data_IF_562603485562
#
_entry.id   IF_562603485562
#
_cell.length_a   1.000
_cell.length_b   1.000
_cell.length_c   1.000
_cell.angle_alpha   90.00
_cell.angle_beta   90.00
_cell.angle_gamma   90.00
#
_symmetry.space_group_name_H-M   'P 1'
#
loop_
_entity.id
_entity.type
_entity.pdbx_description
1 polymer ?
#
# COMPACT_ATOMS: atom_id res chain seq x y z
N UNK A 1 -27.91 -12.09 4.25
CA UNK A 1 -25.87 -13.01 3.64
C UNK A 1 -25.41 -12.32 2.84
N UNK A 2 -25.94 -11.71 1.65
CA UNK A 2 -24.76 -11.30 0.83
C UNK A 2 -24.62 -9.97 1.04
N UNK A 3 -26.03 -9.05 1.63
CA UNK A 3 -25.63 -7.55 1.71
C UNK A 3 -24.74 -7.63 3.04
N UNK A 4 -24.22 -8.67 3.81
CA UNK A 4 -23.59 -8.09 5.28
C UNK A 4 -22.54 -8.86 4.64
N UNK A 5 -22.02 -9.35 3.79
CA UNK A 5 -20.87 -9.89 3.32
C UNK A 5 -20.09 -8.52 2.60
N UNK A 6 -21.02 -7.80 2.05
CA UNK A 6 -20.78 -6.61 1.01
C UNK A 6 -20.64 -5.30 2.32
N UNK A 7 -21.26 -4.91 3.07
CA UNK A 7 -21.19 -4.26 3.95
C UNK A 7 -19.25 -4.52 4.91
N UNK A 8 -19.52 -5.49 5.02
CA UNK A 8 -18.04 -6.12 5.74
C UNK A 8 -16.88 -5.77 4.84
N UNK A 9 -16.72 -6.08 3.80
CA UNK A 9 -16.15 -5.69 2.37
C UNK A 9 -15.54 -4.01 2.32
N UNK A 10 -16.91 -3.54 2.16
CA UNK A 10 -16.57 -1.88 2.16
C UNK A 10 -16.24 -1.22 3.02
N UNK A 11 -16.60 -1.92 4.60
CA UNK A 11 -15.76 -1.18 5.97
C UNK A 11 -14.36 -1.57 6.12
N UNK A 12 -13.96 -3.00 5.82
CA UNK A 12 -12.35 -2.81 5.57
C UNK A 12 -11.65 -2.68 4.77
N UNK A 13 -12.34 -2.36 3.62
CA UNK A 13 -11.61 -1.58 2.36
C UNK A 13 -11.45 0.13 2.76
N UNK A 14 -12.71 0.42 3.28
CA UNK A 14 -12.71 2.02 4.03
C UNK A 14 -11.56 2.28 4.79
N UNK A 15 -11.40 1.36 6.16
CA UNK A 15 -10.51 1.70 7.10
C UNK A 15 -9.03 0.74 6.62
N UNK A 16 -9.05 0.32 5.62
CA UNK A 16 -7.59 0.24 4.38
C UNK A 16 -7.25 1.56 3.56
N UNK A 17 -8.25 2.37 3.19
CA UNK A 17 -8.17 3.57 2.31
C UNK A 17 -7.63 4.80 3.32
N UNK A 18 -8.54 4.61 4.99
CA UNK A 18 -8.13 5.47 5.89
C UNK A 18 -6.77 5.25 6.66
N UNK A 19 -6.37 3.73 6.86
CA UNK A 19 -5.03 3.95 7.34
C UNK A 19 -4.00 4.75 6.28
N UNK A 20 -3.96 5.08 4.97
CA UNK A 20 -3.32 5.69 4.14
C UNK A 20 -3.37 6.96 4.20
N UNK A 21 -4.12 7.45 4.95
CA UNK A 21 -4.60 8.97 4.77
C UNK A 21 -3.82 9.85 5.95
N UNK A 22 -2.53 8.99 6.50
CA UNK A 22 -1.40 10.14 7.02
C UNK A 22 -0.46 9.97 6.03
N UNK A 23 -0.72 11.63 5.97
CA UNK A 23 0.93 12.18 5.33
C UNK A 23 0.93 13.23 6.54
N UNK A 24 2.23 13.99 6.06
CA UNK A 24 3.32 14.16 5.34
C UNK A 24 4.42 13.70 6.27
N UNK A 25 5.45 12.57 5.62
CA UNK A 25 6.82 13.13 5.83
C UNK A 25 8.14 13.55 4.52
N UNK A 26 8.67 14.14 4.69
CA UNK A 26 9.30 14.94 3.83
C UNK A 26 10.03 14.18 2.86
N UNK A 27 9.92 14.37 1.20
CA UNK A 27 11.38 14.15 0.50
C UNK A 27 11.98 12.93 -0.18
N UNK A 28 11.53 11.96 0.13
CA UNK A 28 12.00 10.68 0.17
C UNK A 28 10.68 9.65 -0.96
N UNK A 29 9.69 10.25 -0.39
CA UNK A 29 8.19 9.37 -0.65
C UNK A 29 7.81 9.22 -1.77
N UNK A 30 8.05 10.01 -2.98
CA UNK A 30 7.77 9.33 -4.43
C UNK A 30 7.92 8.16 -4.90
N UNK A 31 9.15 7.48 -5.05
CA UNK A 31 9.78 6.07 -5.07
C UNK A 31 9.29 4.81 -4.84
N UNK A 32 9.43 5.07 -3.34
CA UNK A 32 8.73 4.07 -2.46
C UNK A 32 7.00 3.90 -2.30
N UNK A 33 6.84 5.12 -2.59
CA UNK A 33 5.09 5.12 -2.55
C UNK A 33 4.52 4.37 -3.95
N UNK A 34 4.85 4.60 -4.41
CA UNK A 34 4.88 3.94 -5.62
C UNK A 34 5.31 2.42 -5.83
N UNK A 35 6.16 1.99 -5.51
CA UNK A 35 6.58 0.59 -5.06
C UNK A 35 5.40 -0.50 -3.85
N UNK A 36 5.37 0.94 -2.94
CA UNK A 36 4.16 0.29 -2.25
C UNK A 36 3.06 -0.36 -2.91
N UNK A 37 2.51 0.77 -3.46
CA UNK A 37 1.33 0.88 -4.36
C UNK A 37 1.07 0.13 -4.85
N UNK A 38 2.54 -0.97 -5.76
CA UNK A 38 1.75 -1.81 -6.88
C UNK A 38 1.78 -3.14 -5.83
N UNK A 39 2.83 -3.22 -5.28
CA UNK A 39 2.73 -4.33 -3.89
C UNK A 39 1.47 -4.60 -3.81
N UNK A 40 0.85 -3.68 -2.71
CA UNK A 40 -1.00 -3.68 -2.96
C UNK A 40 -1.55 -4.06 -3.74
N UNK A 41 -1.65 -3.61 -4.88
CA UNK A 41 -2.34 -4.20 -6.17
C UNK A 41 -2.19 -5.57 -6.69
N UNK A 42 -0.65 -5.93 -5.92
CA UNK A 42 -0.09 -7.42 -6.04
C UNK A 42 0.26 -7.60 -7.75
N UNK A 43 0.42 -6.10 -8.21
CA UNK A 43 1.65 -6.03 -9.45
C UNK A 43 2.92 -6.64 -9.57
N UNK A 44 3.45 -6.70 -8.48
CA UNK A 44 4.81 -6.56 -8.02
C UNK A 44 4.35 -8.13 -6.73
N UNK A 45 5.59 -8.80 -6.67
CA UNK A 45 5.96 -9.76 -5.80
C UNK A 45 6.63 -9.26 -4.57
N UNK A 46 6.65 -10.07 -3.31
CA UNK A 46 7.44 -9.85 -1.97
C UNK A 46 8.52 -9.60 -2.59
N UNK A 47 9.13 -10.04 -3.29
CA UNK A 47 10.41 -10.32 -3.52
C UNK A 47 10.82 -9.09 -4.33
N UNK A 48 10.42 -9.23 -5.59
CA UNK A 48 10.67 -7.40 -5.82
C UNK A 48 10.23 -6.31 -4.61
N UNK A 49 9.72 -6.49 -4.32
CA UNK A 49 9.02 -5.14 -3.27
C UNK A 49 10.39 -4.86 -2.53
N UNK A 50 10.96 -5.50 -1.64
CA UNK A 50 12.29 -6.04 -0.69
C UNK A 50 13.49 -5.42 -1.49
N UNK A 51 13.24 -6.01 -3.03
CA UNK A 51 14.74 -5.45 -3.72
C UNK A 51 14.54 -3.85 -3.80
N UNK A 52 13.41 -3.40 -4.29
CA UNK A 52 13.31 -2.16 -4.49
C UNK A 52 13.19 -1.21 -2.95
N UNK A 53 12.63 -2.09 -2.73
CA UNK A 53 13.54 -0.73 -1.52
C UNK A 53 14.48 -0.80 -0.24
N UNK A 54 15.27 -1.85 -0.55
CA UNK A 54 16.27 -2.22 -0.35
C UNK A 54 17.49 -0.78 -1.46
N UNK A 55 17.16 -1.09 -2.46
CA UNK A 55 18.14 0.07 -3.40
C UNK A 55 17.77 1.12 -3.11
N UNK A 56 16.46 1.32 -2.69
CA UNK A 56 16.10 3.10 -2.01
C UNK A 56 16.32 3.45 -1.23
N UNK A 57 17.10 2.43 0.07
CA UNK A 57 17.66 2.64 1.30
C UNK A 57 18.90 2.70 0.91
N UNK A 58 19.61 2.41 0.09
CA UNK A 58 20.66 2.09 -0.11
C UNK A 58 21.88 3.94 -0.75
N UNK A 59 20.71 4.52 -0.69
CA UNK A 59 21.28 6.18 -0.89
C UNK A 59 21.21 6.81 -0.15
#
# INVERSE_FOLDING_TARGET
MMLIIVVLVAVGLYYLLKGQRKGPEPEQTGAMDIVRKRYALGEISRDEYLAYRDELKGE
#
